data_IF_060618790497
#
_entry.id   IF_060618790497
#
_cell.length_a   1.000
_cell.length_b   1.000
_cell.length_c   1.000
_cell.angle_alpha   90.00
_cell.angle_beta   90.00
_cell.angle_gamma   90.00
#
_symmetry.space_group_name_H-M   'P 1'
#
loop_
_entity.id
_entity.type
_entity.pdbx_description
1 polymer ?
#
# COMPACT_ATOMS: atom_id res chain seq x y z
N UNK A 1 -14.01 0.24 5.73
CA UNK A 1 -13.00 0.79 5.28
C UNK A 1 -12.97 0.50 3.64
N UNK A 2 -12.63 1.59 3.03
CA UNK A 2 -12.41 1.84 1.76
C UNK A 2 -11.45 2.82 1.29
N UNK A 3 -11.15 2.43 0.18
CA UNK A 3 -10.02 2.94 -0.61
C UNK A 3 -11.25 3.78 -1.58
N UNK A 4 -10.99 5.54 -1.47
CA UNK A 4 -11.65 6.60 -2.02
C UNK A 4 -10.78 6.86 -3.35
N UNK A 5 -9.47 6.65 -3.95
CA UNK A 5 -9.08 7.03 -4.66
C UNK A 5 -7.77 6.58 -4.72
N UNK A 6 -6.89 6.06 -5.64
CA UNK A 6 -5.32 5.75 -6.41
C UNK A 6 -5.10 6.93 -6.60
N UNK A 7 -3.57 7.30 -6.48
CA UNK A 7 -2.99 8.03 -7.47
C UNK A 7 -1.64 8.00 -7.61
N UNK A 8 -0.87 8.74 -8.43
CA UNK A 8 0.63 8.35 -8.39
C UNK A 8 0.63 9.91 -7.76
N UNK A 9 1.86 9.99 -6.51
CA UNK A 9 2.02 11.21 -6.61
C UNK A 9 3.51 11.89 -7.11
N UNK A 10 4.15 10.57 -7.52
CA UNK A 10 5.44 10.88 -8.47
C UNK A 10 6.59 10.80 -7.60
N UNK A 11 7.87 11.13 -7.90
CA UNK A 11 8.67 10.58 -7.01
C UNK A 11 9.35 11.40 -5.94
N UNK A 12 9.75 10.41 -4.99
CA UNK A 12 10.19 11.09 -3.68
C UNK A 12 11.34 10.63 -3.16
N UNK A 13 12.06 11.35 -3.15
CA UNK A 13 13.34 11.30 -2.36
C UNK A 13 13.19 10.54 -0.19
N UNK A 14 13.49 9.32 -0.41
CA UNK A 14 13.92 8.64 0.70
C UNK A 14 14.60 8.05 0.89
N UNK A 15 15.07 7.67 2.46
CA UNK A 15 16.62 6.98 3.22
C UNK A 15 17.67 6.18 2.59
N UNK A 16 16.53 5.32 1.32
CA UNK A 16 16.76 4.12 0.06
C UNK A 16 17.40 5.36 -0.88
N UNK A 17 17.00 5.94 -1.17
CA UNK A 17 17.77 7.17 -2.65
C UNK A 17 15.22 7.72 -3.03
N UNK A 18 16.05 7.75 -4.68
CA UNK A 18 14.28 8.17 -5.07
C UNK A 18 13.69 7.09 -5.73
N UNK A 19 12.20 7.13 -4.86
CA UNK A 19 11.03 6.28 -5.06
C UNK A 19 10.16 6.91 -5.56
N UNK A 20 9.15 5.85 -6.86
CA UNK A 20 8.10 6.32 -7.05
C UNK A 20 7.05 6.05 -5.85
N UNK A 21 6.28 7.23 -5.33
CA UNK A 21 5.42 7.35 -4.47
C UNK A 21 4.08 7.31 -5.46
N UNK A 22 3.06 5.97 -4.37
CA UNK A 22 2.11 5.62 -4.70
C UNK A 22 0.87 6.10 -3.64
N UNK A 23 0.00 6.63 -3.50
CA UNK A 23 -0.73 6.91 -2.93
C UNK A 23 -2.37 6.37 -2.94
N UNK A 24 -3.04 5.21 -2.22
CA UNK A 24 -3.96 5.09 -1.62
C UNK A 24 -4.72 5.61 -0.65
N UNK A 25 -6.40 6.76 -0.69
CA UNK A 25 -7.25 7.14 0.26
C UNK A 25 -8.00 6.77 0.43
N UNK A 26 -7.92 6.37 1.80
CA UNK A 26 -8.96 5.80 2.65
C UNK A 26 -10.22 6.62 3.31
N UNK A 27 -11.48 6.01 3.39
CA UNK A 27 -12.39 6.62 3.59
C UNK A 27 -12.50 7.18 5.33
N UNK A 28 -11.78 6.68 5.64
CA UNK A 28 -11.33 7.20 7.55
C UNK A 28 -9.54 6.99 7.96
N UNK A 29 -9.15 7.54 8.50
CA UNK A 29 -7.85 6.99 9.95
C UNK A 29 -7.98 5.05 9.06
N UNK A 30 -7.25 4.68 9.49
CA UNK A 30 -7.60 3.14 9.67
C UNK A 30 -7.12 2.66 11.36
N UNK A 31 -7.90 1.99 12.21
CA UNK A 31 -7.02 1.76 13.16
C UNK A 31 -6.25 0.80 13.18
N UNK A 32 -5.68 1.03 14.22
CA UNK A 32 -4.11 -0.04 14.62
C UNK A 32 -3.98 -1.41 14.19
N UNK A 33 -5.29 -1.98 14.42
CA UNK A 33 -5.97 -3.37 14.25
C UNK A 33 -5.68 -3.37 12.67
N UNK A 34 -6.21 -3.01 12.31
CA UNK A 34 -6.35 -2.85 10.83
C UNK A 34 -5.21 -3.00 9.99
N UNK A 35 -4.15 -1.90 10.02
CA UNK A 35 -3.21 -1.59 9.45
C UNK A 35 -2.33 -2.41 10.02
N UNK A 36 -2.23 -3.30 10.66
CA UNK A 36 -1.33 -4.86 11.20
C UNK A 36 -1.79 -5.82 10.48
N UNK A 37 -2.96 -5.84 10.53
CA UNK A 37 -3.49 -6.53 9.46
C UNK A 37 -3.12 -6.39 8.43
N UNK A 38 -3.36 -5.49 7.37
CA UNK A 38 -2.91 -5.07 6.07
C UNK A 38 -1.68 -5.13 5.83
N UNK A 39 -1.05 -4.75 6.53
CA UNK A 39 1.00 -5.27 6.57
C UNK A 39 1.08 -6.34 6.36
N UNK A 40 0.80 -7.21 7.66
CA UNK A 40 0.78 -8.93 7.55
C UNK A 40 0.28 -9.08 6.08
N UNK A 41 -0.75 -9.19 5.74
CA UNK A 41 -1.91 -9.73 4.25
C UNK A 41 -1.07 -9.37 3.13
N UNK A 42 -0.50 -8.14 3.42
CA UNK A 42 0.47 -7.96 2.19
C UNK A 42 2.09 -8.37 2.16
N UNK A 43 2.49 -9.05 3.01
CA UNK A 43 3.94 -9.50 3.34
C UNK A 43 3.77 -11.10 2.87
N UNK A 44 1.98 -11.69 3.23
CA UNK A 44 1.79 -12.93 2.90
C UNK A 44 1.82 -13.28 1.30
N UNK A 45 1.53 -12.10 0.51
CA UNK A 45 1.47 -11.89 -0.77
C UNK A 45 2.15 -11.28 -1.64
N UNK A 46 3.56 -10.81 -1.50
CA UNK A 46 4.37 -10.36 -2.24
C UNK A 46 5.05 -11.39 -2.97
N UNK A 47 4.81 -11.20 -3.99
CA UNK A 47 5.65 -12.50 -4.88
C UNK A 47 7.14 -11.74 -4.97
N UNK A 48 8.31 -12.51 -4.37
CA UNK A 48 9.54 -13.03 -4.22
C UNK A 48 10.00 -11.60 -3.66
N UNK A 49 10.01 -10.58 -3.22
CA UNK A 49 10.95 -9.56 -3.28
C UNK A 49 10.55 -7.91 -3.24
N UNK A 50 9.14 -7.89 -3.45
CA UNK A 50 8.43 -6.69 -4.24
C UNK A 50 8.96 -5.71 -2.99
N UNK A 51 9.59 -4.68 -3.27
CA UNK A 51 10.25 -3.89 -2.13
C UNK A 51 9.35 -2.51 -1.34
N UNK A 52 8.78 -2.62 -1.87
CA UNK A 52 7.50 -1.61 -1.84
C UNK A 52 7.26 -0.96 -0.67
N UNK A 53 7.71 0.00 -0.06
CA UNK A 53 7.71 0.61 1.14
C UNK A 53 6.20 0.88 1.69
N UNK A 54 5.78 0.35 2.83
CA UNK A 54 4.60 1.03 3.12
C UNK A 54 4.63 1.68 4.30
N UNK A 55 3.84 2.97 3.91
CA UNK A 55 3.66 3.88 5.40
C UNK A 55 2.28 4.19 4.94
N UNK A 56 1.62 4.37 6.50
CA UNK A 56 0.72 4.68 6.52
C UNK A 56 0.56 6.39 7.30
N UNK A 57 -0.11 7.16 6.92
CA UNK A 57 -0.23 8.70 7.43
C UNK A 57 -1.88 9.30 7.35
N UNK A 58 -2.36 9.12 8.27
CA UNK A 58 -3.58 9.80 8.47
C UNK A 58 -4.70 8.80 7.77
N UNK A 59 -5.37 9.55 6.66
CA UNK A 59 -6.32 8.23 5.82
C UNK A 59 -5.53 7.71 5.07
N UNK A 60 -4.26 8.11 4.56
CA UNK A 60 -3.45 7.49 3.72
C UNK A 60 -2.50 6.32 3.77
N UNK A 61 -2.64 5.34 2.77
CA UNK A 61 -1.29 4.32 2.79
C UNK A 61 -0.62 5.01 1.27
N UNK A 62 0.69 4.97 1.75
CA UNK A 62 1.99 5.25 0.66
C UNK A 62 2.54 4.13 0.44
N UNK A 63 2.93 3.72 -0.77
CA UNK A 63 3.61 3.11 -1.39
C UNK A 63 4.83 3.17 -2.25
N UNK A 64 5.73 3.29 -2.09
CA UNK A 64 7.06 3.90 -2.49
C UNK A 64 7.98 2.24 -3.02
N UNK A 65 7.70 2.46 -3.91
CA UNK A 65 8.16 1.85 -5.39
C UNK A 65 9.64 2.12 -6.16
N UNK A 66 10.91 0.99 -5.66
CA UNK A 66 11.51 1.26 -6.67
C UNK A 66 11.63 1.59 -7.62
N UNK A 67 11.05 0.97 -9.16
CA UNK A 67 10.91 1.28 -10.12
C UNK A 67 9.60 1.59 -10.39
N UNK A 68 9.26 2.34 -11.59
CA UNK A 68 8.16 2.21 -12.19
C UNK A 68 7.33 1.00 -12.49
N UNK A 69 8.55 -0.36 -13.14
CA UNK A 69 7.97 -1.42 -13.43
C UNK A 69 7.34 -2.11 -12.57
N UNK A 70 7.56 -1.93 -11.49
CA UNK A 70 6.60 -2.55 -9.74
C UNK A 70 5.19 -2.26 -9.96
N UNK A 71 4.95 -0.83 -10.62
CA UNK A 71 3.54 0.06 -10.62
C UNK A 71 2.63 -1.12 -10.61
N UNK A 72 1.81 -2.02 -11.82
CA UNK A 72 0.87 -2.30 -12.17
C UNK A 72 1.01 -3.60 -11.09
N UNK A 73 2.26 -4.27 -10.41
CA UNK A 73 2.13 -5.73 -9.63
C UNK A 73 1.29 -5.09 -8.33
N UNK A 74 1.78 -4.01 -8.25
CA UNK A 74 1.84 -3.47 -6.24
C UNK A 74 0.32 -3.21 -6.79
N UNK A 75 -0.22 -2.19 -7.70
CA UNK A 75 -1.67 -2.17 -7.25
C UNK A 75 -2.64 -3.46 -7.41
N UNK A 76 -2.32 -4.46 -8.02
CA UNK A 76 -2.52 -5.79 -8.25
C UNK A 76 -2.41 -6.64 -6.67
N UNK A 77 -1.60 -6.19 -6.17
CA UNK A 77 -1.22 -6.75 -4.59
C UNK A 77 -2.22 -5.79 -4.16
N UNK A 78 -2.22 -4.84 -4.04
CA UNK A 78 -3.08 -3.52 -2.89
C UNK A 78 -4.65 -3.86 -3.30
N UNK A 79 -5.07 -3.76 -4.55
CA UNK A 79 -6.37 -4.42 -4.67
C UNK A 79 -6.57 -6.07 -3.93
N UNK A 80 -5.86 -6.71 -4.27
CA UNK A 80 -5.97 -8.34 -3.71
C UNK A 80 -6.14 -7.82 -2.25
N UNK A 81 -4.80 -7.42 -1.22
CA UNK A 81 -4.51 -7.05 0.25
C UNK A 81 -6.00 -6.61 0.64
N UNK A 82 -6.88 -5.55 0.12
CA UNK A 82 -8.08 -4.71 0.67
C UNK A 82 -8.96 -6.24 0.83
N UNK A 83 -9.37 -6.35 -0.22
CA UNK A 83 -10.81 -7.53 -0.42
C UNK A 83 -10.20 -8.63 0.63
N UNK A 84 -8.72 -8.97 0.88
CA UNK A 84 -8.58 -10.43 2.05
C UNK A 84 -8.87 -9.36 3.38
N UNK A 85 -8.39 -8.47 3.67
CA UNK A 85 -8.15 -7.67 5.10
C UNK A 85 -9.65 -7.31 5.07
N UNK A 86 -10.83 -6.88 3.88
CA UNK A 86 -12.18 -6.51 4.23
C UNK A 86 -12.57 -7.91 4.41
N UNK A 87 -12.30 -9.08 4.03
CA UNK A 87 -12.93 -10.31 4.49
C UNK A 87 -12.83 -10.60 5.57
N UNK A 88 -11.42 -10.91 6.48
CA UNK A 88 -11.29 -11.21 7.52
C UNK A 88 -12.11 -9.90 8.54
N UNK A 89 -12.53 -8.52 8.38
CA UNK A 89 -13.23 -7.72 8.82
C UNK A 89 -14.19 -8.29 9.17
N UNK A 90 -15.03 -8.76 8.01
CA UNK A 90 -16.32 -9.25 8.59
C UNK A 90 -16.86 -10.54 9.02
#
# INVERSE_FOLDING_TARGET
>A
MKINHVSIKGYEETHGGMKLCLRAELDSEPPRFWSRLFRRTWLSREPGGSSAQIRFSGNDILFYLPNAEDLTVTLDALKSTLMEVERQLR
#
